data_IF_275967448793
#
_entry.id   IF_275967448793
#
_cell.length_a   1.000
_cell.length_b   1.000
_cell.length_c   1.000
_cell.angle_alpha   90.00
_cell.angle_beta   90.00
_cell.angle_gamma   90.00
#
_symmetry.space_group_name_H-M   'P 1'
#
loop_
_entity.id
_entity.type
_entity.pdbx_description
1 polymer ?
#
# COMPACT_ATOMS: atom_id res chain seq x y z
N UNK A 1 -22.94 3.75 -8.72
CA UNK A 1 -21.41 3.24 -9.72
C UNK A 1 -20.44 3.80 -9.13
N UNK A 2 -18.96 2.56 -8.56
CA UNK A 2 -17.31 3.40 -8.69
C UNK A 2 -17.59 3.89 -10.41
N UNK A 3 -16.40 4.92 -10.06
CA UNK A 3 -15.80 5.04 -11.77
C UNK A 3 -15.59 4.02 -12.88
N UNK A 4 -15.01 2.96 -12.36
CA UNK A 4 -14.86 1.61 -12.45
C UNK A 4 -15.82 1.26 -13.74
N UNK A 5 -17.38 0.92 -13.03
CA UNK A 5 -18.26 0.46 -13.12
C UNK A 5 -19.15 1.56 -14.89
N UNK A 6 -18.72 2.99 -14.23
CA UNK A 6 -19.43 3.98 -15.12
C UNK A 6 -18.70 4.09 -16.37
N UNK A 7 -16.91 3.96 -16.43
CA UNK A 7 -16.08 3.89 -17.47
C UNK A 7 -16.77 2.43 -18.24
N UNK A 8 -16.31 1.20 -17.40
CA UNK A 8 -16.86 0.12 -17.89
C UNK A 8 -18.37 -0.04 -18.86
N UNK A 9 -19.48 0.55 -18.25
CA UNK A 9 -20.72 0.71 -19.21
C UNK A 9 -20.52 1.70 -20.08
N UNK A 10 -19.64 2.72 -20.36
CA UNK A 10 -19.37 3.93 -21.06
C UNK A 10 -18.76 3.29 -22.53
N UNK A 11 -17.78 2.35 -22.74
CA UNK A 11 -17.06 1.68 -23.44
C UNK A 11 -17.46 0.10 -24.31
N UNK A 12 -18.33 -0.44 -23.26
CA UNK A 12 -18.92 -1.61 -23.93
C UNK A 12 -20.58 -2.31 -23.03
N UNK A 13 -21.17 -0.82 -22.77
CA UNK A 13 -22.42 -0.96 -22.21
C UNK A 13 -22.75 -1.98 -20.97
N UNK A 14 -21.42 -3.05 -20.18
CA UNK A 14 -21.76 -3.40 -19.28
C UNK A 14 -21.43 -2.36 -18.27
N UNK A 15 -21.89 -2.38 -16.75
CA UNK A 15 -21.81 -1.52 -15.57
C UNK A 15 -21.16 -2.96 -14.97
N UNK A 16 -19.74 -3.25 -14.47
CA UNK A 16 -19.23 -4.01 -14.08
C UNK A 16 -17.82 -3.70 -13.37
N UNK A 17 -17.15 -4.71 -12.17
CA UNK A 17 -16.38 -3.82 -11.49
C UNK A 17 -15.49 -5.42 -11.04
N UNK A 18 -14.46 -5.49 -10.92
CA UNK A 18 -13.52 -6.84 -10.23
C UNK A 18 -14.03 -6.77 -8.95
N UNK A 19 -14.07 -8.44 -8.35
CA UNK A 19 -14.21 -8.96 -7.32
C UNK A 19 -12.82 -8.21 -6.28
N UNK A 20 -11.85 -7.90 -6.32
CA UNK A 20 -10.78 -7.08 -5.68
C UNK A 20 -11.59 -5.60 -5.34
N UNK A 21 -12.02 -5.01 -6.65
CA UNK A 21 -12.66 -3.51 -5.81
C UNK A 21 -13.88 -3.65 -5.32
N UNK A 22 -14.72 -4.93 -5.69
CA UNK A 22 -16.01 -4.90 -4.51
C UNK A 22 -15.23 -5.29 -3.22
N UNK A 23 -14.37 -5.82 -2.65
CA UNK A 23 -13.92 -5.57 -1.50
C UNK A 23 -14.21 -4.75 -0.69
N UNK A 24 -13.94 -3.45 -1.12
CA UNK A 24 -14.02 -1.94 -0.59
C UNK A 24 -15.05 -1.89 -0.31
N UNK A 25 -16.15 -2.64 -0.99
CA UNK A 25 -17.80 -2.31 -0.22
C UNK A 25 -18.15 -3.38 0.98
N UNK A 26 -17.16 -4.10 1.71
CA UNK A 26 -17.99 -4.95 2.53
C UNK A 26 -18.64 -4.34 3.34
N UNK A 27 -19.33 -4.81 3.98
CA UNK A 27 -19.91 -6.03 3.95
C UNK A 27 -21.03 -5.74 2.84
N UNK A 28 -21.36 -5.15 2.27
CA UNK A 28 -22.25 -5.06 1.45
C UNK A 28 -21.96 -6.52 0.06
N UNK A 29 -20.58 -6.38 -0.52
CA UNK A 29 -20.05 -7.26 -0.64
C UNK A 29 -19.68 -8.34 0.07
N UNK A 30 -19.89 -9.74 0.41
CA UNK A 30 -19.67 -10.67 1.16
C UNK A 30 -18.69 -11.65 0.96
N UNK A 31 -17.63 -11.20 -0.29
CA UNK A 31 -17.04 -11.78 -0.40
C UNK A 31 -17.17 -12.82 -1.94
N UNK A 32 -18.56 -13.03 -2.39
CA UNK A 32 -18.83 -13.84 -3.47
C UNK A 32 -19.72 -12.98 -4.27
N UNK A 33 -20.91 -12.12 -3.62
CA UNK A 33 -22.14 -11.79 -4.69
C UNK A 33 -22.02 -10.51 -3.31
N UNK A 34 -23.31 -9.78 -4.12
CA UNK A 34 -23.61 -8.58 -3.36
C UNK A 34 -24.82 -9.15 -1.98
N UNK A 35 -24.80 -8.90 -0.86
CA UNK A 35 -25.95 -9.84 -0.11
C UNK A 35 -26.98 -8.72 -0.46
N UNK A 36 -27.58 -10.05 -0.69
CA UNK A 36 -29.18 -9.52 -0.73
C UNK A 36 -29.64 -9.09 0.50
N UNK A 37 -29.81 -9.62 1.66
CA UNK A 37 -30.10 -9.02 2.83
C UNK A 37 -29.73 -8.16 3.35
N UNK A 38 -28.36 -7.20 3.44
CA UNK A 38 -28.18 -6.30 3.55
C UNK A 38 -28.78 -5.44 2.51
N UNK A 39 -28.77 -5.53 1.36
CA UNK A 39 -29.23 -4.23 0.60
C UNK A 39 -30.28 -4.09 0.46
N UNK A 40 -31.67 -5.01 1.26
CA UNK A 40 -33.03 -5.24 1.30
C UNK A 40 -32.78 -4.03 2.35
N UNK A 41 -31.90 -4.20 3.52
CA UNK A 41 -31.92 -3.39 4.76
C UNK A 41 -31.51 -1.88 4.48
N UNK A 42 -31.08 -1.49 3.87
CA UNK A 42 -30.51 -0.36 3.15
C UNK A 42 -31.61 0.17 2.04
N UNK A 43 -32.03 -0.69 1.63
CA UNK A 43 -33.37 -0.18 0.53
C UNK A 43 -32.47 -0.01 -0.79
N UNK A 44 -31.72 -0.89 -1.11
CA UNK A 44 -31.06 -0.97 -1.99
C UNK A 44 -30.72 -1.90 -2.94
N UNK A 45 -31.57 -1.78 -4.22
CA UNK A 45 -31.79 -2.84 -5.45
C UNK A 45 -29.90 -3.63 -5.92
N UNK A 46 -30.32 -4.62 -5.63
CA UNK A 46 -28.91 -5.33 -5.97
C UNK A 46 -29.20 -5.49 -7.19
N UNK A 47 -30.01 -5.15 -8.29
CA UNK A 47 -29.97 -5.10 -9.68
C UNK A 47 -29.56 -3.73 -10.03
N UNK A 48 -29.33 -3.10 -9.11
CA UNK A 48 -29.11 -1.22 -9.64
C UNK A 48 -27.53 -1.03 -9.22
N UNK A 49 -26.82 -1.94 -8.49
CA UNK A 49 -25.43 -2.40 -8.30
C UNK A 49 -24.64 -2.93 -9.64
N UNK A 50 -23.29 -2.62 -10.14
CA UNK A 50 -22.42 -3.54 -10.99
C UNK A 50 -22.32 -4.56 -10.97
N UNK A 51 -22.74 -5.37 -11.87
CA UNK A 51 -21.78 -6.85 -12.06
C UNK A 51 -20.43 -7.16 -11.85
N UNK A 52 -20.41 -8.03 -11.29
CA UNK A 52 -18.90 -8.65 -10.76
C UNK A 52 -18.45 -9.23 -11.23
N UNK A 53 -17.16 -9.33 -11.74
CA UNK A 53 -16.14 -10.07 -12.54
C UNK A 53 -14.99 -10.70 -12.22
N UNK A 54 -14.78 -11.78 -12.26
CA UNK A 54 -13.43 -12.72 -11.68
C UNK A 54 -12.36 -11.89 -12.40
N UNK A 55 -11.42 -11.34 -11.88
CA UNK A 55 -10.10 -11.19 -12.23
C UNK A 55 -10.25 -10.08 -13.40
N UNK A 56 -9.35 -10.82 -14.24
CA UNK A 56 -9.05 -10.65 -15.66
C UNK A 56 -9.68 -11.00 -16.88
N UNK A 57 -11.17 -11.22 -16.37
CA UNK A 57 -12.05 -11.64 -17.56
C UNK A 57 -12.79 -10.63 -18.15
N UNK A 58 -13.17 -11.00 -19.43
CA UNK A 58 -13.80 -9.74 -20.25
C UNK A 58 -15.07 -10.06 -19.91
N UNK A 59 -15.44 -9.16 -20.16
CA UNK A 59 -16.70 -8.45 -19.71
C UNK A 59 -17.81 -7.99 -21.06
N UNK A 60 -16.81 -7.38 -22.08
CA UNK A 60 -17.64 -7.31 -23.42
C UNK A 60 -16.18 -6.73 -24.25
N UNK A 61 -16.48 -5.58 -25.72
CA UNK A 61 -15.77 -5.32 -26.64
C UNK A 61 -15.57 -3.50 -26.83
N UNK A 62 -14.71 -3.31 -27.25
CA UNK A 62 -15.28 -1.55 -28.01
C UNK A 62 -14.67 -1.39 -29.28
N UNK A 63 -14.94 -0.90 -30.03
CA UNK A 63 -14.56 -0.46 -31.31
C UNK A 63 -13.42 0.29 -31.55
N UNK A 64 -12.32 0.14 -31.60
CA UNK A 64 -10.99 1.26 -31.66
C UNK A 64 -10.89 1.81 -33.23
N UNK A 65 -12.15 2.33 -33.90
CA UNK A 65 -11.74 2.30 -35.54
C UNK A 65 -11.25 1.61 -36.50
N UNK A 66 -10.46 2.03 -37.31
CA UNK A 66 -9.61 1.26 -38.22
C UNK A 66 -9.18 -0.08 -37.71
N UNK A 67 -8.39 -0.26 -36.44
CA UNK A 67 -7.68 -1.15 -35.78
C UNK A 67 -8.69 -2.42 -35.37
N UNK A 68 -10.15 -1.87 -35.14
CA UNK A 68 -10.66 -3.33 -35.39
C UNK A 68 -11.14 -3.07 -33.97
N UNK A 69 -11.18 -4.55 -32.97
CA UNK A 69 -12.09 -4.50 -31.32
C UNK A 69 -11.07 -5.11 -30.33
N UNK A 70 -11.22 -4.18 -29.01
CA UNK A 70 -10.43 -4.55 -28.42
C UNK A 70 -11.28 -5.07 -26.97
N UNK A 71 -10.89 -6.26 -26.18
CA UNK A 71 -11.98 -6.06 -25.34
C UNK A 71 -11.29 -5.62 -23.99
N UNK A 72 -12.59 -5.46 -23.11
CA UNK A 72 -12.69 -4.55 -21.88
C UNK A 72 -13.00 -5.74 -20.83
N UNK A 73 -12.13 -5.39 -19.82
CA UNK A 73 -12.08 -6.11 -18.80
C UNK A 73 -12.82 -5.47 -17.53
N UNK A 74 -13.15 -6.19 -16.16
CA UNK A 74 -13.38 -5.46 -15.04
C UNK A 74 -13.05 -4.22 -14.63
N UNK A 75 -11.41 -4.62 -14.81
CA UNK A 75 -10.86 -3.21 -14.58
C UNK A 75 -10.31 -3.80 -12.92
N UNK A 76 -9.63 -3.28 -12.58
CA UNK A 76 -9.20 -3.32 -10.98
C UNK A 76 -8.70 -1.59 -10.31
N UNK A 77 -8.78 -1.45 -9.25
CA UNK A 77 -8.21 -0.08 -8.37
C UNK A 77 -7.16 -0.13 -8.65
N UNK A 78 -6.43 1.12 -8.52
CA UNK A 78 -4.46 1.71 -9.15
C UNK A 78 -3.62 0.85 -8.56
N UNK A 79 -4.28 0.36 -6.63
CA UNK A 79 -3.50 -0.03 -6.18
C UNK A 79 -3.11 -1.08 -5.77
N UNK A 80 -4.19 -2.11 -6.52
CA UNK A 80 -4.33 -3.51 -6.86
C UNK A 80 -3.51 -4.02 -7.91
N UNK A 81 -3.63 -2.94 -9.29
CA UNK A 81 -2.62 -3.08 -10.00
C UNK A 81 -1.40 -2.69 -9.78
N UNK A 82 -0.84 -2.04 -9.40
CA UNK A 82 0.46 -1.87 -9.00
C UNK A 82 1.25 -3.16 -7.98
N UNK A 83 0.10 -3.83 -7.17
CA UNK A 83 0.36 -4.78 -6.39
C UNK A 83 0.59 -6.37 -7.38
N UNK A 84 -0.26 -5.96 -8.52
CA UNK A 84 0.28 -6.83 -9.53
C UNK A 84 1.39 -7.44 -10.26
N UNK A 85 1.99 -6.02 -10.25
CA UNK A 85 3.68 -6.44 -10.82
C UNK A 85 4.46 -5.74 -9.69
N UNK A 86 4.26 -5.65 -8.04
CA UNK A 86 5.62 -5.25 -7.05
C UNK A 86 6.67 -6.45 -7.19
N UNK A 87 6.17 -7.86 -7.49
CA UNK A 87 7.22 -8.73 -7.23
C UNK A 87 7.16 -8.98 -5.66
N UNK A 88 5.84 -8.71 -5.07
CA UNK A 88 5.76 -8.62 -3.58
C UNK A 88 4.76 -10.59 -3.50
N UNK A 89 4.81 -11.06 -3.83
CA UNK A 89 3.90 -12.51 -3.63
C UNK A 89 3.73 -13.57 -2.81
N UNK A 90 5.30 -13.41 -2.09
CA UNK A 90 5.63 -15.07 -1.37
C UNK A 90 5.38 -14.72 0.11
N UNK A 91 4.64 -15.54 1.12
CA UNK A 91 4.56 -15.23 2.38
C UNK A 91 6.02 -15.18 2.89
N UNK A 92 6.22 -14.33 3.97
CA UNK A 92 7.02 -12.97 4.02
C UNK A 92 7.33 -11.91 3.87
N UNK A 93 7.02 -11.97 2.76
CA UNK A 93 7.11 -10.30 1.47
C UNK A 93 6.17 -9.51 2.59
N UNK A 94 6.93 -8.17 2.50
CA UNK A 94 5.86 -7.23 3.20
C UNK A 94 6.01 -6.20 1.58
N UNK A 95 5.17 -5.97 1.23
CA UNK A 95 4.41 -4.82 0.65
C UNK A 95 4.03 -3.69 0.72
N UNK A 96 5.37 -2.78 0.68
CA UNK A 96 5.23 -0.83 1.40
C UNK A 96 4.75 0.35 0.11
N UNK A 97 3.49 0.23 0.06
CA UNK A 97 3.23 1.71 -1.23
C UNK A 97 3.47 2.66 -0.38
N UNK A 98 4.22 3.41 -0.76
CA UNK A 98 4.71 4.85 -0.82
C UNK A 98 3.93 5.80 -1.07
N UNK A 99 2.73 5.81 -1.60
CA UNK A 99 2.23 6.90 -2.23
C UNK A 99 1.67 7.80 -1.14
N UNK A 100 0.88 9.06 -1.37
CA UNK A 100 -0.21 9.99 -0.39
C UNK A 100 -0.51 9.17 0.98
N UNK A 101 -0.84 8.00 0.98
CA UNK A 101 -1.11 7.45 2.22
C UNK A 101 0.33 6.42 2.01
N UNK A 102 0.53 5.63 3.26
CA UNK A 102 1.69 4.69 3.53
C UNK A 102 0.68 3.28 3.35
N UNK A 103 0.95 2.24 2.55
CA UNK A 103 -0.17 1.50 3.22
C UNK A 103 0.98 -0.34 3.00
N UNK A 104 1.21 -0.64 4.33
CA UNK A 104 1.70 -2.04 4.54
C UNK A 104 0.83 -2.88 4.26
N UNK A 105 1.57 -3.85 3.70
CA UNK A 105 0.86 -5.20 3.44
C UNK A 105 1.95 -6.58 3.90
N UNK A 106 1.47 -7.10 4.96
CA UNK A 106 2.37 -8.68 5.15
C UNK A 106 1.77 -9.80 4.57
N UNK A 107 2.31 -10.66 3.49
CA UNK A 107 1.98 -11.31 2.70
C UNK A 107 1.89 -12.40 3.15
N UNK A 108 0.79 -13.29 3.32
CA UNK A 108 0.47 -14.48 4.30
C UNK A 108 -0.03 -15.39 3.12
N UNK A 109 0.39 -16.80 3.38
CA UNK A 109 -0.98 -18.11 2.83
C UNK A 109 -2.14 -18.30 3.78
N UNK A 110 -2.03 -17.78 4.95
CA UNK A 110 -3.25 -18.09 5.84
C UNK A 110 -3.92 -16.69 5.85
N UNK A 111 -5.36 -17.45 5.93
CA UNK A 111 -6.29 -16.32 6.38
C UNK A 111 -6.26 -15.96 7.77
N UNK A 112 -6.07 -14.79 8.40
CA UNK A 112 -6.62 -14.57 9.79
C UNK A 112 -7.00 -13.12 9.98
N UNK A 113 -7.81 -12.61 10.82
CA UNK A 113 -8.40 -11.31 11.36
C UNK A 113 -7.57 -11.02 12.18
N UNK A 114 -6.84 -9.76 12.34
CA UNK A 114 -6.37 -8.77 13.23
C UNK A 114 -6.67 -7.52 13.57
N UNK A 115 -6.78 -7.73 15.12
CA UNK A 115 -7.61 -6.18 15.22
C UNK A 115 -6.83 -5.04 14.85
N UNK A 116 -7.56 -4.24 14.18
CA UNK A 116 -6.97 -3.29 13.43
C UNK A 116 -6.50 -3.02 12.35
N UNK A 117 -6.44 -4.01 11.64
CA UNK A 117 -5.83 -4.57 10.44
C UNK A 117 -6.92 -5.23 9.16
N UNK A 118 -6.66 -4.93 7.91
CA UNK A 118 -7.35 -6.08 7.15
C UNK A 118 -6.88 -7.19 6.73
N UNK A 119 -7.78 -8.10 6.65
CA UNK A 119 -7.02 -9.11 5.75
C UNK A 119 -7.85 -9.34 4.39
N UNK A 120 -6.89 -9.54 3.26
CA UNK A 120 -7.99 -9.31 1.55
C UNK A 120 -6.91 -10.55 1.20
N UNK A 121 -7.60 -11.08 0.36
CA UNK A 121 -7.02 -11.60 -1.02
C UNK A 121 -6.06 -11.46 -1.27
N UNK A 122 -5.04 -11.45 -1.96
CA UNK A 122 -4.12 -10.96 -2.57
C UNK A 122 -4.37 -11.26 -3.90
N UNK A 123 -3.07 -10.71 -5.02
CA UNK A 123 -3.57 -10.90 -6.39
C UNK A 123 -3.10 -12.36 -6.85
N UNK A 124 -2.20 -12.86 -6.42
CA UNK A 124 -1.70 -14.52 -6.19
C UNK A 124 -2.54 -15.00 -5.43
N UNK A 125 -3.51 -16.55 -6.70
CA UNK A 125 -4.55 -17.05 -5.65
C UNK A 125 -3.52 -18.19 -4.58
N UNK A 126 -4.42 -18.13 -3.53
CA UNK A 126 -4.06 -18.88 -2.48
C UNK A 126 -3.24 -18.07 -1.22
N UNK A 127 -2.80 -16.36 -1.11
CA UNK A 127 -2.10 -15.17 -1.29
C UNK A 127 -2.99 -14.58 -0.53
N UNK A 128 -2.56 -14.07 0.89
CA UNK A 128 -3.38 -13.06 1.61
C UNK A 128 -2.35 -12.06 1.46
N UNK A 129 -3.02 -10.76 2.13
CA UNK A 129 -2.66 -9.69 2.24
C UNK A 129 -2.75 -9.02 3.83
N UNK A 130 -2.18 -8.65 4.61
CA UNK A 130 -2.72 -8.16 6.20
C UNK A 130 -1.85 -6.76 6.54
N UNK A 131 -2.56 -6.27 6.58
CA UNK A 131 -2.50 -4.65 6.73
C UNK A 131 -3.20 -3.67 6.47
N UNK A 132 -2.96 -2.50 5.58
CA UNK A 132 -3.92 -1.45 5.42
C UNK A 132 -3.19 -0.57 5.37
N UNK A 133 -4.25 1.17 5.13
CA UNK A 133 -3.49 2.26 4.75
C UNK A 133 -3.65 2.70 5.99
N UNK A 134 -2.12 3.84 6.02
CA UNK A 134 -1.90 4.82 7.11
C UNK A 134 -1.77 6.15 6.31
N UNK A 135 -2.29 6.81 7.74
CA UNK A 135 -1.90 8.47 6.68
C UNK A 135 -0.44 9.19 7.06
N UNK A 136 0.07 8.02 7.64
CA UNK A 136 1.89 8.41 7.77
C UNK A 136 2.63 8.80 6.43
N UNK A 137 1.84 8.73 5.19
CA UNK A 137 2.80 8.44 3.73
C UNK A 137 3.04 9.97 3.50
N UNK A 138 3.11 9.83 2.11
CA UNK A 138 3.55 11.40 1.72
C UNK A 138 2.81 13.08 2.16
N UNK A 139 1.73 12.60 2.62
CA UNK A 139 1.20 13.35 2.82
C UNK A 139 1.66 13.61 4.32
N UNK A 140 2.26 13.09 5.56
CA UNK A 140 2.68 13.63 6.32
C UNK A 140 3.80 14.27 6.18
N UNK A 141 4.61 13.26 5.61
CA UNK A 141 6.54 13.91 4.93
C UNK A 141 6.30 15.17 4.38
N UNK A 142 5.37 15.29 3.30
CA UNK A 142 5.33 16.56 2.58
C UNK A 142 4.68 18.06 3.59
N UNK A 143 3.66 17.28 4.96
CA UNK A 143 3.65 18.41 5.98
C UNK A 143 5.04 18.93 6.10
N UNK A 144 5.61 17.65 7.25
CA UNK A 144 6.97 17.54 7.86
C UNK A 144 8.19 18.55 6.91
N UNK A 145 8.03 18.20 5.87
CA UNK A 145 9.40 19.24 4.50
C UNK A 145 8.94 20.16 4.31
N UNK A 146 7.55 20.80 4.31
CA UNK A 146 6.94 22.20 4.32
C UNK A 146 7.22 22.85 6.20
N UNK A 147 7.43 22.29 6.85
CA UNK A 147 8.04 22.99 8.02
C UNK A 147 9.58 23.00 8.27
N UNK A 148 10.06 21.95 7.71
CA UNK A 148 11.88 22.41 7.89
C UNK A 148 12.50 22.81 6.99
N UNK A 149 11.82 23.07 5.93
CA UNK A 149 12.41 23.71 4.22
C UNK A 149 13.11 22.77 3.48
N UNK A 150 13.37 22.69 2.63
CA UNK A 150 15.00 21.72 1.59
C UNK A 150 15.78 21.52 2.01
N UNK A 151 15.75 20.34 2.66
CA UNK A 151 16.87 19.57 3.10
C UNK A 151 17.50 18.60 2.24
N UNK A 152 18.94 18.46 2.03
CA UNK A 152 19.16 17.39 1.19
C UNK A 152 19.41 16.12 1.94
N UNK A 153 19.03 15.16 0.74
CA UNK A 153 18.56 13.94 1.59
C UNK A 153 19.80 13.00 1.56
N UNK A 154 21.52 13.45 1.49
CA UNK A 154 22.33 13.02 2.34
C UNK A 154 23.08 13.75 2.89
N UNK A 155 22.02 15.22 3.66
CA UNK A 155 22.33 15.56 5.04
C UNK A 155 21.58 14.87 6.17
N UNK A 156 19.89 14.12 5.29
CA UNK A 156 19.21 13.43 6.48
C UNK A 156 19.54 12.15 6.47
N UNK A 157 20.57 11.34 5.71
CA UNK A 157 21.14 10.35 5.63
C UNK A 157 22.50 10.25 6.61
N UNK A 158 22.93 11.53 6.45
CA UNK A 158 24.27 11.37 7.54
C UNK A 158 23.75 11.63 9.06
N UNK A 159 22.33 11.72 9.47
CA UNK A 159 21.90 11.96 10.98
C UNK A 159 21.91 10.80 11.74
N UNK A 160 22.99 10.96 12.86
CA UNK A 160 22.96 9.86 13.72
C UNK A 160 21.56 9.38 14.25
N UNK A 161 21.68 8.08 14.16
CA UNK A 161 20.58 7.44 14.83
C UNK A 161 19.66 8.00 16.34
N UNK A 162 20.79 8.31 17.10
CA UNK A 162 20.98 9.15 18.30
C UNK A 162 20.42 10.37 18.71
N UNK A 163 20.41 10.73 17.47
CA UNK A 163 20.38 12.57 17.42
C UNK A 163 18.98 12.36 16.82
N UNK A 164 18.01 11.33 16.55
CA UNK A 164 16.68 11.54 16.30
C UNK A 164 15.65 11.45 17.15
N UNK A 165 14.61 12.91 17.00
CA UNK A 165 13.66 12.84 18.14
C UNK A 165 12.50 11.97 16.84
N UNK A 166 11.39 11.73 18.19
CA UNK A 166 10.08 11.10 17.64
C UNK A 166 9.12 11.50 17.32
N UNK A 167 8.61 11.25 15.64
CA UNK A 167 7.03 11.72 15.32
C UNK A 167 6.36 10.63 15.97
N UNK A 168 5.02 10.98 15.82
CA UNK A 168 3.55 10.92 16.24
C UNK A 168 2.78 11.22 14.66
N UNK A 169 3.06 10.69 13.57
CA UNK A 169 2.96 11.18 11.91
C UNK A 169 1.70 11.37 11.99
N UNK A 170 0.68 11.41 13.06
CA UNK A 170 -1.25 11.26 12.66
C UNK A 170 -1.82 12.69 12.27
N UNK A 171 -1.10 13.56 11.47
CA UNK A 171 -1.62 14.94 10.92
C UNK A 171 -2.78 15.01 9.89
N UNK A 172 -3.66 13.72 10.38
CA UNK A 172 -5.32 13.59 9.63
C UNK A 172 -5.69 12.67 10.85
N UNK A 173 -5.96 12.37 11.73
CA UNK A 173 -5.69 11.05 12.23
C UNK A 173 -5.34 10.04 12.14
N UNK A 174 -5.42 8.74 12.35
CA UNK A 174 -5.13 7.85 11.78
C UNK A 174 -5.88 6.77 11.53
N UNK A 175 -5.48 5.63 10.35
CA UNK A 175 -6.53 4.74 10.11
C UNK A 175 -6.47 3.20 10.76
N UNK A 176 -5.76 2.47 9.60
CA UNK A 176 -5.39 1.03 10.35
C UNK A 176 -3.73 1.95 11.12
N UNK A 177 -3.40 0.93 12.30
CA UNK A 177 -4.53 0.02 13.19
C UNK A 177 -5.12 0.57 13.64
N UNK A 178 -5.44 2.08 14.08
CA UNK A 178 -5.77 2.62 15.59
C UNK A 178 -7.35 3.34 15.06
N UNK A 179 -7.99 3.06 13.63
CA UNK A 179 -9.30 3.97 13.41
C UNK A 179 -9.92 4.66 13.67
N UNK A 180 -9.04 6.31 14.51
CA UNK A 180 -9.05 7.15 15.09
C UNK A 180 -8.68 8.60 14.15
N UNK A 181 -10.05 9.11 13.89
CA UNK A 181 -9.86 10.43 13.24
C UNK A 181 -9.16 11.36 14.00
N UNK A 182 -9.34 11.48 15.65
CA UNK A 182 -8.92 11.95 16.85
C UNK A 182 -7.42 12.41 17.20
N UNK A 183 -6.56 11.58 16.68
CA UNK A 183 -5.12 11.38 17.05
C UNK A 183 -4.89 12.42 16.10
N UNK A 184 -3.49 12.95 16.54
CA UNK A 184 -2.78 14.24 15.99
C UNK A 184 -1.43 13.78 16.50
N UNK A 185 -0.57 14.58 15.48
CA UNK A 185 0.88 14.38 15.45
C UNK A 185 1.51 15.35 16.33
N UNK A 186 2.81 14.07 16.39
CA UNK A 186 3.45 15.08 17.67
C UNK A 186 4.99 14.73 17.46
N UNK A 187 6.00 15.96 17.80
CA UNK A 187 7.27 15.65 17.95
C UNK A 187 7.37 15.77 19.33
N UNK A 188 8.18 14.43 19.79
CA UNK A 188 8.73 13.79 20.86
C UNK A 188 9.82 14.40 20.70
N UNK A 189 10.50 14.33 22.25
CA UNK A 189 12.02 14.39 22.43
C UNK A 189 13.10 15.20 22.15
N UNK A 190 12.30 16.02 21.73
CA UNK A 190 12.83 17.61 20.79
C UNK A 190 14.16 18.30 21.66
N UNK A 191 15.38 18.58 21.46
CA UNK A 191 16.36 18.79 22.19
C UNK A 191 17.02 20.45 21.60
N UNK A 192 17.53 21.08 22.08
CA UNK A 192 18.32 22.36 21.34
C UNK A 192 19.02 22.08 20.05
N UNK A 193 20.09 20.79 20.21
CA UNK A 193 20.68 20.33 18.94
C UNK A 193 19.61 19.95 17.32
N UNK A 194 18.74 19.95 17.77
CA UNK A 194 17.69 19.41 16.35
C UNK A 194 17.48 20.44 15.12
N UNK A 195 17.74 20.19 14.08
CA UNK A 195 17.93 21.10 13.31
C UNK A 195 16.62 20.49 12.33
N UNK A 196 16.30 20.74 10.87
CA UNK A 196 15.88 20.31 9.60
C UNK A 196 15.99 19.04 9.46
N UNK A 197 17.26 18.77 9.27
CA UNK A 197 17.74 17.71 8.83
C UNK A 197 17.06 16.21 10.14
N UNK A 198 17.43 16.54 11.17
CA UNK A 198 17.46 15.44 12.29
C UNK A 198 15.11 15.61 12.24
N UNK A 199 14.88 16.58 12.59
CA UNK A 199 13.22 16.72 12.17
C UNK A 199 12.62 15.61 11.07
N UNK A 200 13.37 15.87 9.71
CA UNK A 200 13.29 15.37 8.50
C UNK A 200 13.33 13.70 8.67
N UNK A 201 14.31 12.90 9.41
CA UNK A 201 15.02 11.79 9.39
C UNK A 201 13.69 11.23 10.36
N UNK A 202 13.45 12.02 11.07
CA UNK A 202 12.59 11.26 12.62
C UNK A 202 11.33 11.03 11.63
N UNK A 203 10.70 12.22 10.64
CA UNK A 203 9.83 11.89 10.07
C UNK A 203 10.00 10.41 8.76
N UNK A 204 10.94 10.25 8.63
CA UNK A 204 10.75 8.80 7.76
C UNK A 204 11.10 7.74 8.61
N UNK A 205 11.56 8.46 9.72
CA UNK A 205 11.77 6.95 10.84
C UNK A 205 10.05 6.68 11.59
N UNK A 206 9.31 7.14 11.14
CA UNK A 206 7.68 7.49 12.06
C UNK A 206 7.14 6.50 10.77
N UNK A 207 7.49 6.78 9.70
CA UNK A 207 6.71 6.23 8.77
C UNK A 207 7.32 4.94 8.66
N UNK A 208 8.77 4.62 9.11
CA UNK A 208 9.04 3.13 9.02
C UNK A 208 8.92 2.50 10.35
N UNK A 209 8.50 2.77 11.54
CA UNK A 209 7.70 2.81 12.88
C UNK A 209 6.68 1.92 12.17
N UNK A 210 5.52 3.06 11.49
CA UNK A 210 4.26 2.62 11.00
C UNK A 210 4.25 0.88 10.28
N UNK A 211 5.28 0.67 9.70
CA UNK A 211 5.44 -0.38 8.64
C UNK A 211 5.54 -1.63 9.56
N UNK A 212 6.51 -1.29 10.45
CA UNK A 212 6.70 -2.21 11.54
C UNK A 212 5.76 -2.22 12.48
N UNK A 213 5.03 -1.63 12.89
CA UNK A 213 3.89 -1.71 13.63
C UNK A 213 2.81 -2.89 13.20
N UNK A 214 2.45 -3.00 11.91
CA UNK A 214 1.58 -3.40 10.61
C UNK A 214 1.60 -4.41 10.73
N UNK A 215 3.82 -4.55 10.75
CA UNK A 215 3.98 -6.24 10.43
C UNK A 215 4.30 -7.00 11.75
N UNK A 216 4.49 -6.39 13.24
CA UNK A 216 4.03 -6.94 14.65
C UNK A 216 3.09 -7.56 14.69
N UNK A 217 1.79 -6.43 14.45
CA UNK A 217 0.44 -6.85 14.59
C UNK A 217 0.30 -8.01 13.87
N UNK A 218 0.39 -7.75 12.15
CA UNK A 218 0.40 -9.18 11.25
C UNK A 218 0.55 -10.57 11.70
N UNK A 219 2.22 -10.28 12.68
CA UNK A 219 2.46 -11.52 13.17
C UNK A 219 2.80 -13.02 12.65
N UNK A 220 3.74 -11.98 11.30
CA UNK A 220 4.08 -12.50 10.02
C UNK A 220 5.44 -13.08 10.09
N UNK A 221 6.35 -13.76 9.82
CA UNK A 221 7.66 -13.89 9.61
C UNK A 221 8.49 -13.21 8.29
N UNK A 222 8.54 -11.66 8.43
CA UNK A 222 9.26 -11.16 7.44
C UNK A 222 10.45 -11.33 6.79
N UNK A 223 10.64 -11.13 5.15
CA UNK A 223 12.12 -11.66 5.23
C UNK A 223 12.37 -10.28 4.33
N UNK A 224 11.89 -9.59 3.67
CA UNK A 224 11.44 -8.38 2.95
C UNK A 224 10.94 -7.51 3.08
N UNK A 225 11.16 -6.37 2.76
CA UNK A 225 10.29 -5.36 2.08
C UNK A 225 10.07 -5.22 0.67
N UNK A 226 9.43 -4.99 0.19
CA UNK A 226 8.91 -4.43 -1.47
C UNK A 226 8.25 -3.01 -1.42
N UNK A 227 9.20 -1.92 -1.91
CA UNK A 227 9.06 -0.92 -1.94
C UNK A 227 8.05 -0.32 -3.34
N UNK A 228 6.81 0.38 -2.94
CA UNK A 228 6.43 0.98 -4.31
C UNK A 228 5.78 2.33 -4.24
N UNK A 229 5.56 2.80 -4.98
CA UNK A 229 4.83 4.14 -5.58
C UNK A 229 6.08 5.30 -5.60
N UNK A 230 5.48 6.88 -5.11
CA UNK A 230 6.18 7.89 -5.76
C UNK A 230 7.36 8.25 -4.79
N UNK A 231 7.04 7.77 -3.25
CA UNK A 231 8.19 7.71 -2.10
C UNK A 231 9.24 6.95 -2.38
N UNK A 232 9.51 5.98 -3.09
CA UNK A 232 10.72 5.41 -3.36
C UNK A 232 11.86 6.17 -4.01
N UNK A 233 11.86 7.54 -4.67
CA UNK A 233 12.56 8.34 -5.02
C UNK A 233 12.94 8.83 -4.01
N UNK A 234 12.77 9.23 -2.67
CA UNK A 234 13.74 9.48 -1.36
C UNK A 234 14.41 9.03 -0.88
N UNK A 235 15.92 8.61 -1.42
CA UNK A 235 16.89 7.48 -1.08
C UNK A 235 16.74 6.94 0.65
N UNK A 236 16.82 8.67 1.89
CA UNK A 236 16.28 8.50 3.52
C UNK A 236 15.05 8.06 3.52
N UNK A 237 14.06 7.97 2.82
CA UNK A 237 12.90 7.30 3.27
C UNK A 237 13.09 5.72 3.06
N UNK A 238 14.06 5.37 2.23
CA UNK A 238 13.89 3.55 1.54
C UNK A 238 15.50 3.48 2.94
N UNK A 239 16.05 4.09 3.20
CA UNK A 239 17.18 3.78 4.10
C UNK A 239 16.35 3.83 5.31
N UNK A 240 15.25 4.88 5.61
CA UNK A 240 14.42 4.43 7.32
C UNK A 240 13.74 3.50 6.77
N UNK A 241 13.07 3.08 5.99
CA UNK A 241 12.32 1.64 5.89
C UNK A 241 13.37 0.67 6.56
N UNK A 242 14.61 0.33 5.74
CA UNK A 242 15.03 -0.50 6.16
C UNK A 242 15.83 -0.57 7.56
N UNK A 243 15.99 0.51 7.89
CA UNK A 243 16.74 0.54 9.61
C UNK A 243 15.45 0.39 10.49
N UNK A 244 14.61 1.12 10.11
CA UNK A 244 13.35 0.93 11.17
C UNK A 244 12.57 -0.04 11.29
N UNK A 245 12.93 -0.96 10.28
CA UNK A 245 12.17 -2.48 9.84
C UNK A 245 13.06 -3.83 10.60
N UNK A 246 14.24 -3.52 10.32
CA UNK A 246 15.07 -4.45 9.85
C UNK A 246 15.41 -5.41 8.91
N UNK A 247 14.67 -4.66 8.16
CA UNK A 247 14.27 -5.84 6.56
C UNK A 247 14.95 -5.20 5.39
N UNK A 248 15.81 -5.51 4.48
CA UNK A 248 16.14 -5.48 3.38
C UNK A 248 14.87 -4.47 2.44
N UNK A 249 15.33 -3.98 2.00
CA UNK A 249 13.93 -3.30 0.70
C UNK A 249 14.45 -3.21 -0.44
N UNK A 250 13.43 -3.71 -1.17
CA UNK A 250 13.70 -3.75 -2.53
C UNK A 250 13.07 -2.86 -3.52
N UNK A 251 13.30 -1.83 -4.28
CA UNK A 251 13.26 -0.70 -4.78
C UNK A 251 12.83 -0.86 -6.06
N UNK A 252 12.16 -1.20 -7.01
CA UNK A 252 11.70 -2.00 -8.23
C UNK A 252 12.26 -0.10 -9.33
N UNK A 253 12.84 -0.90 -10.44
CA UNK A 253 13.51 0.14 -11.39
C UNK A 253 12.50 1.24 -11.92
N UNK A 254 11.21 1.15 -12.09
CA UNK A 254 10.08 1.21 -12.52
C UNK A 254 9.07 1.88 -11.75
N UNK A 255 8.41 3.33 -11.93
CA UNK A 255 7.60 3.71 -10.80
C UNK A 255 6.11 4.08 -10.85
N UNK A 256 5.69 3.61 -12.36
CA UNK A 256 4.63 2.67 -13.08
C UNK A 256 4.05 1.33 -12.67
N UNK A 257 4.08 1.42 -11.75
CA UNK A 257 3.40 -0.13 -11.19
C UNK A 257 1.65 0.09 -11.77
N UNK A 258 1.10 0.53 -11.42
CA UNK A 258 -0.49 0.24 -11.88
C UNK A 258 -0.63 0.72 -13.29
N UNK A 259 -0.08 1.71 -14.12
CA UNK A 259 -0.43 0.96 -15.38
C UNK A 259 0.26 0.10 -15.84
N UNK A 260 1.25 -0.43 -15.63
CA UNK A 260 1.85 -1.86 -16.04
C UNK A 260 1.13 -2.94 -15.38
N UNK A 261 0.64 -3.07 -14.63
CA UNK A 261 -0.65 -3.80 -13.75
C UNK A 261 -1.95 -4.16 -14.30
N UNK A 262 -2.34 -3.15 -15.02
CA UNK A 262 -3.28 -2.61 -15.87
C UNK A 262 -2.93 -3.18 -17.58
N UNK A 263 -1.96 -3.56 -17.59
CA UNK A 263 -1.72 -3.56 -19.14
C UNK A 263 -1.48 -5.30 -18.84
N UNK A 264 -1.02 -5.55 -17.59
CA UNK A 264 -0.46 -7.07 -17.71
C UNK A 264 -1.83 -8.13 -17.47
N UNK A 265 -2.90 -7.05 -16.65
CA UNK A 265 -4.62 -7.37 -16.73
C UNK A 265 -5.00 -7.59 -17.98
N UNK A 266 -4.70 -6.51 -18.94
CA UNK A 266 -5.33 -6.77 -20.06
C UNK A 266 -4.61 -7.86 -20.94
N UNK A 267 -3.55 -8.32 -20.85
CA UNK A 267 -3.26 -9.55 -21.36
C UNK A 267 -3.38 -10.91 -21.12
N UNK A 268 -3.44 -10.92 -19.52
CA UNK A 268 -4.74 -12.20 -19.25
C UNK A 268 -6.09 -12.24 -19.90
N UNK A 269 -6.64 -10.70 -20.10
CA UNK A 269 -7.70 -10.53 -20.46
C UNK A 269 -8.47 -11.13 -22.11
N UNK A 270 -6.88 -11.04 -22.90
CA UNK A 270 -7.10 -10.81 -24.02
C UNK A 270 -5.98 -12.28 -24.38
N UNK A 271 -5.79 -13.50 -23.33
CA UNK A 271 -5.44 -14.61 -23.52
C UNK A 271 -3.84 -14.98 -23.88
N UNK A 272 -3.27 -14.03 -23.84
CA UNK A 272 -2.08 -13.48 -24.10
C UNK A 272 -1.18 -14.13 -23.03
N UNK A 273 -1.76 -13.91 -21.67
CA UNK A 273 -1.36 -14.66 -20.73
C UNK A 273 -2.15 -15.81 -19.77
N UNK A 274 -1.55 -16.59 -19.13
CA UNK A 274 -2.77 -18.15 -18.54
C UNK A 274 -3.70 -17.31 -17.83
N UNK A 275 -2.92 -16.15 -16.70
CA UNK A 275 -3.55 -15.61 -15.43
C UNK A 275 -2.21 -14.73 -14.99
N UNK A 276 -2.85 -14.36 -13.97
CA UNK A 276 -1.83 -13.39 -12.69
C UNK A 276 -0.39 -13.52 -11.92
N UNK A 277 -0.30 -14.98 -12.32
CA UNK A 277 0.85 -15.20 -11.61
C UNK A 277 1.99 -14.96 -12.40
N UNK A 278 2.01 -15.01 -13.54
CA UNK A 278 3.48 -14.69 -14.16
C UNK A 278 3.27 -13.48 -14.55
N UNK A 279 2.93 -12.21 -13.12
CA UNK A 279 2.73 -10.68 -13.66
C UNK A 279 4.38 -10.42 -12.87
N UNK A 280 4.71 -11.21 -12.12
CA UNK A 280 6.30 -11.12 -11.44
C UNK A 280 7.68 -10.88 -12.30
N UNK A 281 7.14 -11.77 -13.75
CA UNK A 281 8.33 -11.52 -14.65
C UNK A 281 8.11 -10.11 -15.33
N UNK A 282 7.22 -9.16 -14.72
CA UNK A 282 7.19 -7.57 -15.60
C UNK A 282 7.93 -6.64 -14.23
N UNK A 283 7.34 -7.13 -12.62
CA UNK A 283 8.56 -6.21 -11.97
C UNK A 283 10.08 -6.35 -12.24
N UNK A 284 10.15 -5.09 -12.58
CA UNK A 284 11.66 -4.83 -12.82
C UNK A 284 13.00 -4.52 -11.65
N UNK A 285 13.89 -5.17 -11.92
CA UNK A 285 14.83 -5.09 -10.45
C UNK A 285 15.17 -3.78 -10.32
N UNK A 286 15.11 -3.35 -9.64
CA UNK A 286 16.11 -2.15 -9.43
C UNK A 286 17.05 -2.01 -8.47
N UNK A 287 17.03 -1.90 -6.88
CA UNK A 287 18.15 -1.55 -6.30
C UNK A 287 17.61 -2.56 -5.01
N UNK A 288 18.68 -2.53 -4.45
CA UNK A 288 18.42 -2.82 -2.42
C UNK A 288 18.93 -1.99 -1.71
N UNK A 289 18.38 -1.69 -0.48
CA UNK A 289 18.74 -0.86 0.24
C UNK A 289 19.02 -1.82 2.01
N UNK A 290 20.11 -2.05 2.28
CA UNK A 290 20.19 -2.75 2.89
C UNK A 290 20.24 -2.29 4.66
N UNK A 291 19.90 -2.79 5.71
CA UNK A 291 19.62 -2.36 7.19
C UNK A 291 20.91 -1.72 7.55
N UNK A 292 21.02 -0.83 8.38
CA UNK A 292 22.67 -0.72 9.12
C UNK A 292 22.01 -0.76 10.54
N UNK A 293 23.08 -1.77 10.84
CA UNK A 293 22.83 -2.79 11.99
C UNK A 293 22.90 -1.85 13.61
N UNK A 294 23.45 -0.80 13.25
CA UNK A 294 23.99 0.09 14.11
C UNK A 294 22.85 0.91 14.39
N UNK A 295 22.12 1.28 13.21
CA UNK A 295 20.84 2.62 13.17
C UNK A 295 19.52 1.18 13.65
N UNK A 296 19.41 0.15 12.99
CA UNK A 296 18.59 -0.62 13.58
C UNK A 296 18.26 -0.71 15.22
N UNK A 297 19.89 -1.19 15.96
CA UNK A 297 19.79 -1.62 17.43
C UNK A 297 19.74 -0.06 18.21
N UNK A 298 19.78 1.06 17.25
CA UNK A 298 19.52 2.17 18.33
C UNK A 298 18.22 2.86 17.97
N UNK A 299 17.84 2.31 17.18
CA UNK A 299 16.04 2.35 16.64
C UNK A 299 14.95 1.62 17.56
N UNK A 300 15.39 0.38 18.19
CA UNK A 300 14.72 -0.38 18.91
C UNK A 300 13.67 0.66 20.44
N UNK A 301 14.60 1.90 21.14
CA UNK A 301 14.17 3.00 22.09
C UNK A 301 13.34 3.51 21.46
N UNK A 302 13.20 3.81 20.25
CA UNK A 302 12.58 5.19 19.46
C UNK A 302 11.36 4.46 19.12
N UNK A 303 11.42 3.36 18.57
CA UNK A 303 9.81 2.74 18.20
C UNK A 303 9.59 2.09 19.60
N UNK A 304 10.07 1.37 20.59
CA UNK A 304 9.35 1.32 21.75
C UNK A 304 8.54 2.64 22.53
N UNK A 305 9.54 4.03 22.31
CA UNK A 305 9.10 4.77 22.25
C UNK A 305 7.85 5.69 21.83
N UNK A 306 7.70 5.22 20.41
CA UNK A 306 6.74 5.69 19.20
C UNK A 306 5.65 4.71 19.55
N UNK A 307 5.48 3.55 19.72
CA UNK A 307 4.80 2.57 20.16
C UNK A 307 3.71 2.99 21.38
N UNK A 308 4.64 3.05 22.57
CA UNK A 308 3.74 3.73 23.92
C UNK A 308 3.15 5.16 23.33
N UNK A 309 3.90 5.74 23.34
CA UNK A 309 2.99 7.18 23.20
C UNK A 309 1.91 7.17 21.83
N UNK A 310 1.92 6.11 20.50
CA UNK A 310 1.17 5.86 19.98
C UNK A 310 -0.11 5.60 20.69
N UNK A 311 0.08 4.61 21.24
CA UNK A 311 -1.42 3.78 22.25
C UNK A 311 -1.84 4.92 23.03
N UNK A 312 -1.53 6.00 23.68
CA UNK A 312 -2.34 7.25 23.94
C UNK A 312 -3.25 8.20 23.25
#
# INVERSE_FOLDING_TARGET
WPAQAVANHALCGVAAIDTATAMTAMPLFDGVGWDATLCADLGVDPDALPGLSPGAAAIGSVGIGASGEALVSGGTIDALAEQTVADAGDPGDVLVVCGTTLIPWAITDEWREVDGLWTIPYTVPGIMAIGGASNAGGIFIDHVRRMVGDVDQSDVLAVAPDRRPVWLPYVRGERTPFHDPTKRASLLDVEVGHGPAEVLAAAYDAAAFVVRHHVDLAATSPTRIVAAGGGTRAPAWMQALADGTGLPVDVGAHPMGAARGAAYISRVTAGLESDLSGSRAWAAPGHRVEPRPDHVAAGEARYTRFRKAGAS
#
